data_IF_537935524061
#
_entry.id   IF_537935524061
#
_cell.length_a   1.000
_cell.length_b   1.000
_cell.length_c   1.000
_cell.angle_alpha   90.00
_cell.angle_beta   90.00
_cell.angle_gamma   90.00
#
_symmetry.space_group_name_H-M   'P 1'
#
loop_
_entity.id
_entity.type
_entity.pdbx_description
1 polymer ?
#
# COMPACT_ATOMS: atom_id res chain seq x y z
N UNK A 1 -14.49 -33.06 52.09
CA UNK A 1 -13.42 -32.46 50.95
C UNK A 1 -14.12 -33.10 50.40
N UNK A 2 -15.04 -32.05 49.09
CA UNK A 2 -15.14 -32.49 47.80
C UNK A 2 -14.57 -32.60 47.03
N UNK A 3 -14.27 -33.85 45.86
CA UNK A 3 -12.87 -33.56 44.73
C UNK A 3 -13.93 -33.26 43.55
N UNK A 4 -13.85 -32.16 43.26
CA UNK A 4 -14.35 -31.76 41.93
C UNK A 4 -14.17 -32.55 40.69
N UNK A 5 -15.03 -32.79 39.21
CA UNK A 5 -15.31 -33.67 38.41
C UNK A 5 -13.90 -33.24 37.74
N UNK A 6 -13.27 -34.22 37.26
CA UNK A 6 -12.01 -34.30 36.52
C UNK A 6 -11.72 -33.55 35.42
N UNK A 7 -11.89 -31.94 35.16
CA UNK A 7 -11.77 -31.55 33.64
C UNK A 7 -10.70 -32.08 32.71
N UNK A 8 -10.76 -32.41 31.55
CA UNK A 8 -9.47 -32.11 30.58
C UNK A 8 -8.72 -30.97 30.78
N UNK A 9 -8.06 -30.37 31.55
CA UNK A 9 -7.77 -29.31 31.37
C UNK A 9 -6.57 -29.47 30.18
N UNK A 10 -5.98 -28.35 29.02
CA UNK A 10 -5.32 -28.48 28.05
C UNK A 10 -3.82 -28.71 29.19
N UNK A 11 -3.41 -30.15 28.84
CA UNK A 11 -2.38 -30.49 28.79
C UNK A 11 -1.62 -29.66 28.15
N UNK A 12 -0.61 -29.29 28.45
CA UNK A 12 0.68 -27.75 28.23
C UNK A 12 1.55 -28.62 27.12
N UNK A 13 1.77 -29.63 26.76
CA UNK A 13 2.46 -30.58 26.40
C UNK A 13 2.66 -30.17 24.49
N UNK A 14 3.86 -29.76 24.07
CA UNK A 14 4.36 -28.98 22.71
C UNK A 14 3.92 -30.40 21.88
N UNK A 15 2.98 -30.46 21.04
CA UNK A 15 2.70 -31.30 19.83
C UNK A 15 4.18 -30.84 18.86
N UNK A 16 4.56 -32.05 18.10
CA UNK A 16 5.14 -32.15 16.82
C UNK A 16 4.48 -31.06 15.81
N UNK A 17 3.52 -30.92 15.70
CA UNK A 17 2.85 -30.24 14.33
C UNK A 17 2.62 -28.46 15.00
N UNK A 18 2.99 -28.26 16.11
CA UNK A 18 3.23 -27.16 16.70
C UNK A 18 4.80 -26.36 16.59
N UNK A 19 5.99 -27.38 16.42
CA UNK A 19 6.89 -27.01 16.13
C UNK A 19 7.31 -26.72 14.39
N UNK A 20 8.23 -25.50 14.87
CA UNK A 20 8.93 -24.38 13.78
C UNK A 20 10.02 -24.35 13.84
N UNK A 21 10.79 -24.28 12.77
CA UNK A 21 12.27 -24.75 12.99
C UNK A 21 12.70 -23.49 11.69
N UNK A 22 12.62 -22.57 12.15
CA UNK A 22 13.15 -21.10 10.84
C UNK A 22 14.91 -21.61 10.30
N UNK A 23 14.69 -21.82 9.07
CA UNK A 23 16.28 -21.90 8.56
C UNK A 23 16.28 -20.86 7.77
N UNK A 24 17.65 -20.18 7.73
CA UNK A 24 18.03 -19.35 7.04
C UNK A 24 19.66 -19.15 5.98
N UNK A 25 19.15 -18.50 5.03
CA UNK A 25 20.74 -18.84 4.27
C UNK A 25 21.26 -17.10 4.18
N UNK A 26 22.29 -16.67 4.41
CA UNK A 26 23.19 -16.19 4.36
C UNK A 26 24.13 -15.38 3.05
N UNK A 27 23.95 -14.60 2.01
CA UNK A 27 25.15 -15.07 0.79
C UNK A 27 25.87 -13.23 1.06
N UNK A 28 26.69 -13.50 0.47
CA UNK A 28 27.55 -11.95 0.78
C UNK A 28 27.41 -11.05 -0.40
N UNK A 29 26.41 -11.67 -1.91
CA UNK A 29 26.23 -11.00 -2.87
C UNK A 29 24.68 -10.72 -2.95
N UNK A 30 24.39 -10.11 -3.61
CA UNK A 30 23.11 -9.76 -4.10
C UNK A 30 22.69 -10.63 -5.05
N UNK A 31 23.10 -11.33 -5.98
CA UNK A 31 22.57 -12.44 -6.64
C UNK A 31 22.65 -13.72 -5.88
N UNK A 32 21.03 -14.40 -6.09
CA UNK A 32 20.66 -15.69 -5.38
C UNK A 32 21.25 -16.92 -5.81
N UNK A 33 21.40 -17.90 -4.87
CA UNK A 33 22.23 -18.84 -5.51
C UNK A 33 21.16 -19.63 -7.22
N UNK A 34 22.18 -20.32 -8.15
CA UNK A 34 21.44 -20.93 -8.91
C UNK A 34 20.13 -21.61 -8.47
N UNK A 35 19.02 -21.20 -9.65
CA UNK A 35 17.84 -21.76 -9.02
C UNK A 35 16.80 -21.77 -7.92
N UNK A 36 17.38 -20.55 -7.03
CA UNK A 36 16.88 -19.97 -5.59
C UNK A 36 16.32 -18.96 -6.23
N UNK A 37 14.78 -18.99 -5.16
CA UNK A 37 14.02 -17.76 -5.56
C UNK A 37 13.89 -17.54 -3.81
N UNK A 38 13.23 -15.99 -3.45
CA UNK A 38 13.01 -15.69 -1.81
C UNK A 38 11.99 -15.99 -1.87
N UNK A 39 11.77 -16.69 -0.62
CA UNK A 39 10.67 -16.94 -0.12
C UNK A 39 9.50 -15.99 0.20
N UNK A 40 8.26 -15.98 -0.47
CA UNK A 40 7.27 -14.79 -0.58
C UNK A 40 6.87 -15.08 1.15
N UNK A 41 6.39 -13.93 1.33
CA UNK A 41 5.86 -13.45 3.06
C UNK A 41 4.63 -14.21 2.69
N UNK A 42 4.10 -15.49 3.69
CA UNK A 42 2.44 -16.11 3.22
C UNK A 42 2.08 -15.33 4.42
N UNK A 43 1.36 -14.60 4.38
CA UNK A 43 0.41 -14.22 5.58
C UNK A 43 -0.85 -14.40 5.20
N UNK A 44 -1.67 -14.71 6.55
CA UNK A 44 -3.15 -14.73 5.95
C UNK A 44 -4.34 -14.08 5.59
N UNK A 45 -4.96 -13.94 4.34
CA UNK A 45 -5.70 -12.71 3.91
C UNK A 45 -6.58 -12.55 5.06
N UNK A 46 -6.97 -12.45 6.12
CA UNK A 46 -7.52 -11.32 7.14
C UNK A 46 -6.61 -10.57 7.85
N UNK A 47 -5.31 -10.45 7.39
CA UNK A 47 -4.07 -9.31 7.66
C UNK A 47 -4.43 -8.00 6.45
N UNK A 48 -4.31 -8.42 5.59
CA UNK A 48 -4.76 -7.81 4.81
C UNK A 48 -6.11 -6.79 4.83
N UNK A 49 -6.15 -5.42 4.71
CA UNK A 49 -7.52 -4.60 4.24
C UNK A 49 -7.53 -5.03 2.71
N UNK A 50 -9.12 -5.38 2.47
CA UNK A 50 -9.41 -6.24 1.49
C UNK A 50 -9.30 -5.08 0.36
N UNK A 51 -8.48 -5.12 -1.18
CA UNK A 51 -8.08 -3.89 -1.82
C UNK A 51 -9.36 -4.18 -2.89
N UNK A 52 -10.06 -3.34 -3.20
CA UNK A 52 -11.11 -3.81 -4.08
C UNK A 52 -10.19 -4.00 -5.09
N UNK A 53 -10.73 -5.41 -5.56
CA UNK A 53 -10.28 -5.79 -6.97
C UNK A 53 -10.72 -5.11 -8.28
N UNK A 54 -10.43 -5.14 -8.98
CA UNK A 54 -10.72 -4.04 -10.38
C UNK A 54 -11.27 -5.33 -11.08
N UNK A 55 -12.74 -5.40 -10.91
CA UNK A 55 -13.09 -6.77 -11.69
C UNK A 55 -12.80 -6.64 -13.25
N UNK A 56 -12.66 -7.09 -14.03
CA UNK A 56 -12.91 -6.91 -15.24
C UNK A 56 -14.11 -6.15 -15.59
N UNK A 57 -14.95 -5.12 -16.12
CA UNK A 57 -16.55 -4.67 -16.20
C UNK A 57 -16.61 -5.96 -17.64
N UNK A 58 -17.20 -6.75 -16.34
CA UNK A 58 -18.64 -7.67 -17.49
C UNK A 58 -19.21 -7.15 -17.69
N UNK A 59 -19.75 -6.83 -19.63
CA UNK A 59 -20.54 -6.24 -20.37
C UNK A 59 -22.11 -6.55 -19.99
N UNK A 60 -22.51 -5.07 -19.53
CA UNK A 60 -23.68 -5.22 -19.01
C UNK A 60 -24.63 -6.10 -19.99
N UNK A 61 -25.37 -7.01 -19.16
CA UNK A 61 -26.40 -7.61 -19.96
C UNK A 61 -27.41 -6.35 -20.54
N UNK A 62 -28.23 -6.39 -21.89
CA UNK A 62 -29.05 -5.67 -22.21
C UNK A 62 -30.17 -5.82 -21.22
N UNK A 63 -30.42 -4.72 -20.43
CA UNK A 63 -31.50 -3.93 -19.92
C UNK A 63 -33.07 -4.92 -20.15
N UNK A 64 -33.61 -5.98 -19.92
CA UNK A 64 -35.27 -5.89 -20.11
C UNK A 64 -35.76 -5.41 -19.75
N UNK A 65 -36.78 -4.81 -20.12
CA UNK A 65 -38.04 -3.69 -19.47
C UNK A 65 -38.37 -4.66 -18.40
N UNK A 66 -38.76 -3.53 -16.62
CA UNK A 66 -39.07 -4.90 -16.01
C UNK A 66 -41.01 -4.96 -16.10
N UNK A 67 -41.27 -6.05 -16.07
CA UNK A 67 -42.94 -6.52 -15.78
C UNK A 67 -43.19 -6.58 -14.28
N UNK A 68 -44.36 -5.78 -13.57
CA UNK A 68 -44.34 -5.36 -12.85
C UNK A 68 -44.84 -6.89 -12.04
N UNK A 69 -44.27 -7.29 -11.53
CA UNK A 69 -44.72 -8.37 -10.54
C UNK A 69 -44.85 -7.70 -9.19
N UNK A 70 -46.43 -8.58 -8.32
CA UNK A 70 -47.35 -8.07 -7.20
C UNK A 70 -46.68 -8.92 -6.38
N UNK A 71 -45.80 -8.27 -5.41
CA UNK A 71 -45.60 -9.66 -4.13
C UNK A 71 -44.84 -8.92 -3.11
N UNK A 72 -45.35 -9.28 -1.95
CA UNK A 72 -45.16 -8.37 -0.48
C UNK A 72 -43.95 -8.28 -0.76
N UNK A 73 -43.46 -6.98 0.29
CA UNK A 73 -42.14 -6.93 0.95
C UNK A 73 -41.53 -6.94 2.31
N UNK A 74 -40.27 -7.29 2.28
CA UNK A 74 -39.89 -7.90 3.53
C UNK A 74 -40.04 -6.85 4.76
N UNK A 75 -39.85 -7.49 5.96
CA UNK A 75 -39.88 -6.80 7.24
C UNK A 75 -39.34 -5.92 7.92
N UNK A 76 -37.93 -5.44 6.88
CA UNK A 76 -36.85 -4.74 7.57
C UNK A 76 -36.86 -3.31 7.00
N UNK A 77 -37.62 -2.48 7.24
CA UNK A 77 -37.35 -1.26 6.98
C UNK A 77 -36.27 -0.19 7.94
N UNK A 78 -35.13 0.38 7.91
CA UNK A 78 -34.50 1.18 8.15
C UNK A 78 -34.43 1.82 7.23
N UNK A 79 -34.47 3.33 7.83
CA UNK A 79 -34.07 4.61 6.55
C UNK A 79 -33.11 4.58 6.08
N UNK A 80 -33.17 4.78 4.77
CA UNK A 80 -31.96 5.46 4.12
C UNK A 80 -31.87 6.62 3.59
N UNK A 81 -31.68 7.46 4.30
CA UNK A 81 -31.62 8.89 4.00
C UNK A 81 -31.36 9.66 2.61
N UNK A 82 -31.89 10.49 1.33
CA UNK A 82 -32.11 10.21 0.90
C UNK A 82 -31.16 11.51 0.64
N UNK A 83 -29.97 11.82 -0.33
CA UNK A 83 -29.46 12.50 -1.10
C UNK A 83 -28.83 12.53 -2.64
N UNK A 84 -29.72 13.83 -3.03
CA UNK A 84 -30.21 14.02 -4.78
C UNK A 84 -28.85 13.43 -5.74
N UNK A 85 -29.78 13.01 -6.92
CA UNK A 85 -29.11 12.85 -7.92
C UNK A 85 -28.98 13.56 -8.61
N UNK A 86 -28.28 14.25 -9.09
CA UNK A 86 -27.85 14.92 -10.75
C UNK A 86 -26.94 14.13 -11.24
N UNK A 87 -27.46 13.76 -12.51
CA UNK A 87 -26.86 13.29 -13.82
C UNK A 87 -26.81 14.24 -15.19
N UNK A 88 -26.24 14.01 -15.81
CA UNK A 88 -25.03 13.17 -16.75
C UNK A 88 -24.04 13.64 -17.29
N UNK A 89 -22.85 13.18 -17.34
CA UNK A 89 -21.94 13.02 -18.70
C UNK A 89 -20.22 13.89 -18.11
N UNK A 90 -19.65 12.72 -17.64
CA UNK A 90 -18.33 12.91 -18.94
C UNK A 90 -17.66 11.44 -18.56
N UNK A 91 -17.79 11.13 -20.22
CA UNK A 91 -17.27 9.75 -20.31
C UNK A 91 -16.00 10.04 -19.99
N UNK A 92 -15.42 9.31 -18.59
CA UNK A 92 -14.18 9.38 -18.26
C UNK A 92 -13.46 8.03 -18.59
N UNK A 93 -12.32 8.43 -19.89
CA UNK A 93 -11.38 7.60 -20.99
C UNK A 93 -10.77 6.63 -19.80
N UNK A 94 -10.51 5.38 -20.50
CA UNK A 94 -9.24 4.93 -19.60
C UNK A 94 -8.33 5.57 -18.69
N UNK A 95 -8.24 5.59 -17.71
CA UNK A 95 -7.19 5.66 -16.94
C UNK A 95 -5.78 4.40 -17.41
N UNK A 96 -5.50 5.15 -18.59
CA UNK A 96 -4.05 4.39 -18.28
C UNK A 96 -3.45 5.18 -16.95
N UNK A 97 -2.40 3.68 -16.48
CA UNK A 97 -1.66 4.39 -15.37
C UNK A 97 -0.64 5.39 -15.81
N UNK A 98 -0.78 6.24 -15.45
CA UNK A 98 -0.07 7.54 -16.34
C UNK A 98 -0.39 8.00 -15.23
N UNK A 99 1.70 8.21 -14.61
CA UNK A 99 2.07 8.73 -13.47
C UNK A 99 1.73 10.43 -13.14
N UNK A 100 0.91 11.01 -12.04
CA UNK A 100 0.49 12.25 -11.72
C UNK A 100 1.26 12.81 -11.80
N UNK A 101 1.12 14.10 -12.75
CA UNK A 101 1.49 15.63 -13.45
C UNK A 101 2.32 15.99 -12.80
N UNK A 102 2.36 15.83 -11.43
CA UNK A 102 3.24 16.47 -10.03
C UNK A 102 4.01 15.91 -9.99
N UNK A 103 4.49 14.22 -10.35
CA UNK A 103 5.45 13.83 -10.22
C UNK A 103 6.39 13.83 -10.98
N UNK A 104 5.92 14.09 -12.34
CA UNK A 104 6.57 14.26 -13.41
C UNK A 104 7.31 15.90 -13.50
N UNK A 105 6.30 16.70 -13.10
CA UNK A 105 6.75 18.06 -12.93
C UNK A 105 7.82 18.25 -11.75
N UNK A 106 8.07 17.12 -10.43
CA UNK A 106 8.95 16.79 -9.68
C UNK A 106 10.43 16.42 -10.19
N UNK A 107 10.20 15.50 -10.80
CA UNK A 107 11.36 15.06 -11.66
C UNK A 107 11.81 15.61 -12.66
N UNK A 108 11.09 16.62 -13.34
CA UNK A 108 11.96 17.72 -13.71
C UNK A 108 12.45 18.93 -13.46
N UNK A 109 12.00 19.11 -11.73
CA UNK A 109 12.28 20.06 -11.24
C UNK A 109 14.10 20.17 -11.10
N UNK A 110 14.79 21.71 -11.27
CA UNK A 110 16.07 21.64 -11.22
C UNK A 110 16.62 21.47 -9.10
N UNK A 111 15.62 21.77 -8.59
CA UNK A 111 16.12 21.15 -7.10
C UNK A 111 16.12 20.00 -7.00
N UNK A 112 15.30 18.94 -7.18
CA UNK A 112 15.21 17.99 -7.20
C UNK A 112 16.82 16.78 -7.49
N UNK A 113 17.41 17.46 -8.84
CA UNK A 113 18.94 17.74 -9.72
C UNK A 113 19.93 17.99 -8.57
N UNK A 114 19.99 19.25 -8.01
CA UNK A 114 20.35 18.87 -7.20
C UNK A 114 20.66 18.83 -5.92
N UNK A 115 19.07 18.38 -5.56
CA UNK A 115 19.40 17.47 -4.13
C UNK A 115 19.95 16.01 -4.28
N UNK A 116 19.91 15.61 -5.63
CA UNK A 116 20.34 14.11 -6.03
C UNK A 116 21.58 14.25 -6.13
N UNK A 117 22.20 15.22 -6.41
CA UNK A 117 23.65 15.67 -6.21
C UNK A 117 24.49 15.61 -5.17
N UNK A 118 23.92 16.45 -4.16
CA UNK A 118 24.41 16.33 -2.72
C UNK A 118 23.91 14.91 -2.13
N UNK A 119 23.14 14.49 -1.96
CA UNK A 119 23.17 12.66 -1.87
C UNK A 119 24.11 11.75 -2.41
N UNK A 120 24.72 12.04 -3.70
CA UNK A 120 25.79 11.59 -4.12
C UNK A 120 25.11 9.74 -4.22
N UNK A 121 26.04 9.35 -4.49
CA UNK A 121 26.08 7.34 -4.99
C UNK A 121 24.77 6.73 -4.47
N UNK A 122 24.20 6.98 -3.87
CA UNK A 122 23.15 6.60 -2.93
C UNK A 122 21.63 6.61 -3.19
N UNK A 123 21.62 7.40 -4.43
CA UNK A 123 20.11 8.19 -4.77
C UNK A 123 19.73 6.80 -5.60
N UNK A 124 18.48 6.18 -5.37
CA UNK A 124 17.75 5.57 -5.93
C UNK A 124 17.36 5.55 -7.20
N UNK A 125 17.29 4.33 -8.03
CA UNK A 125 16.82 5.00 -9.21
C UNK A 125 15.26 5.62 -9.71
N UNK A 126 15.45 6.36 -10.60
CA UNK A 126 13.92 7.53 -10.84
C UNK A 126 13.19 6.56 -10.26
N UNK A 127 12.76 5.36 -11.71
CA UNK A 127 11.44 4.57 -11.44
C UNK A 127 10.70 3.91 -10.14
N UNK A 128 11.82 3.89 -8.78
CA UNK A 128 12.07 3.47 -7.33
C UNK A 128 11.26 4.90 -6.92
N UNK A 129 11.84 6.00 -7.44
CA UNK A 129 11.04 7.49 -6.70
C UNK A 129 9.92 7.23 -7.49
N UNK A 130 9.49 7.37 -8.30
CA UNK A 130 8.18 7.31 -8.54
C UNK A 130 7.27 6.53 -8.37
N UNK A 131 7.66 4.97 -8.33
CA UNK A 131 6.79 4.17 -7.41
C UNK A 131 6.58 4.38 -6.29
N UNK A 132 6.92 4.97 -5.40
CA UNK A 132 7.11 5.42 -4.29
C UNK A 132 6.79 6.72 -4.16
N UNK A 133 6.39 7.89 -4.73
CA UNK A 133 5.52 8.73 -4.72
C UNK A 133 4.15 8.25 -4.69
N UNK A 134 3.91 7.80 -5.91
CA UNK A 134 2.87 7.20 -6.83
C UNK A 134 2.03 6.36 -5.74
N UNK A 135 2.69 5.59 -4.74
CA UNK A 135 2.16 4.13 -3.78
C UNK A 135 1.77 5.36 -2.48
N UNK A 136 2.31 6.23 -2.25
CA UNK A 136 2.08 7.17 -1.13
C UNK A 136 0.53 8.36 -1.51
N UNK A 137 0.56 8.65 -3.38
CA UNK A 137 -0.80 9.16 -3.38
C UNK A 137 -1.91 8.72 -3.70
N UNK A 138 -1.57 7.78 -4.11
CA UNK A 138 -2.95 6.86 -4.21
C UNK A 138 -3.92 6.35 -3.05
N UNK A 139 -2.47 6.44 -1.63
CA UNK A 139 -3.18 6.23 -0.36
C UNK A 139 -3.12 7.69 0.16
N UNK A 140 -3.65 8.58 -0.27
CA UNK A 140 -3.93 9.72 0.43
C UNK A 140 -3.10 10.10 1.01
N UNK A 141 -1.32 10.07 0.87
CA UNK A 141 0.08 10.29 1.65
C UNK A 141 0.32 9.97 2.51
N UNK A 142 -0.53 8.72 3.30
CA UNK A 142 0.03 7.89 4.16
C UNK A 142 -0.15 6.16 4.10
N UNK A 143 0.81 5.33 4.55
CA UNK A 143 1.03 4.01 3.75
C UNK A 143 1.81 3.34 5.49
N UNK A 144 1.71 2.01 5.79
CA UNK A 144 2.49 1.52 6.35
C UNK A 144 3.87 1.05 5.72
N UNK A 145 5.23 0.83 6.54
CA UNK A 145 6.64 0.75 5.83
C UNK A 145 6.08 -0.63 5.09
N UNK A 146 5.30 -1.83 5.61
CA UNK A 146 5.43 -3.09 5.24
C UNK A 146 4.06 -3.32 3.73
N UNK A 147 3.34 -2.21 4.49
CA UNK A 147 2.45 -2.09 2.86
C UNK A 147 2.84 -0.90 1.42
N UNK A 148 4.44 -0.10 2.08
CA UNK A 148 4.68 0.06 0.99
C UNK A 148 5.48 -0.66 0.33
N UNK A 149 6.47 -0.91 1.14
CA UNK A 149 7.27 -2.09 0.82
C UNK A 149 6.85 -2.89 -0.37
N UNK A 150 5.29 -3.66 -0.07
CA UNK A 150 5.03 -4.53 -0.98
C UNK A 150 3.91 -3.65 -2.08
N UNK A 151 3.59 -2.35 -2.28
CA UNK A 151 2.76 -2.13 -3.14
C UNK A 151 3.77 -1.23 -4.46
N UNK A 152 5.39 -0.96 -3.86
CA UNK A 152 6.83 -0.98 -4.97
C UNK A 152 7.18 -2.16 -5.46
N UNK A 153 6.71 -3.52 -5.09
CA UNK A 153 7.85 -4.79 -4.99
C UNK A 153 9.11 -4.23 -4.77
N UNK A 154 9.52 -3.95 -3.24
CA UNK A 154 10.67 -3.65 -3.15
C UNK A 154 10.63 -4.59 -1.76
N UNK A 155 12.48 -4.71 -1.52
CA UNK A 155 12.28 -5.81 -0.09
C UNK A 155 12.29 -5.24 1.01
N UNK A 156 11.64 -5.18 1.63
CA UNK A 156 10.92 -4.73 3.31
C UNK A 156 12.13 -4.13 4.29
N UNK A 157 13.39 -5.26 4.20
CA UNK A 157 15.10 -4.75 4.62
C UNK A 157 15.31 -3.87 4.33
N UNK A 158 15.64 -3.48 3.08
CA UNK A 158 16.27 -1.86 2.20
C UNK A 158 15.63 -1.06 1.85
N UNK A 159 13.46 -0.97 2.50
CA UNK A 159 13.02 0.00 2.43
C UNK A 159 13.57 0.90 3.12
N UNK A 160 14.28 0.74 4.70
CA UNK A 160 14.43 1.73 5.46
C UNK A 160 15.82 2.48 4.83
N UNK A 161 16.84 2.20 4.91
CA UNK A 161 17.62 2.88 3.71
C UNK A 161 17.24 3.63 2.84
N UNK A 162 16.14 3.29 1.78
CA UNK A 162 15.48 4.17 0.78
C UNK A 162 14.50 4.88 1.23
N UNK A 163 14.09 5.06 2.29
CA UNK A 163 13.25 6.03 3.10
C UNK A 163 14.23 6.95 3.76
N UNK A 164 15.38 6.81 4.16
CA UNK A 164 16.51 7.91 4.58
C UNK A 164 16.93 8.04 3.15
N UNK A 165 17.31 7.69 2.21
CA UNK A 165 17.66 8.86 1.31
C UNK A 165 16.35 9.57 0.58
N UNK A 166 15.54 9.23 0.66
CA UNK A 166 14.59 9.23 0.39
C UNK A 166 14.05 10.96 0.94
N UNK A 167 14.19 11.06 2.54
CA UNK A 167 14.02 12.11 3.02
C UNK A 167 15.34 12.85 3.44
N UNK A 168 16.43 12.52 3.02
CA UNK A 168 17.73 13.24 2.70
C UNK A 168 17.74 14.19 1.74
N UNK A 169 17.10 13.90 0.21
CA UNK A 169 16.16 14.33 -0.99
C UNK A 169 15.85 15.04 -0.76
N UNK A 170 14.38 14.51 -0.36
CA UNK A 170 13.21 15.85 -0.24
C UNK A 170 12.73 16.49 0.88
N UNK A 171 13.76 16.55 2.31
CA UNK A 171 12.84 17.17 3.15
C UNK A 171 14.22 18.78 3.16
N UNK A 172 13.83 19.24 2.36
CA UNK A 172 15.10 20.39 2.17
C UNK A 172 14.91 21.35 3.25
N UNK A 173 15.28 22.16 3.89
CA UNK A 173 15.42 22.86 4.97
C UNK A 173 15.27 22.82 6.42
N UNK A 174 15.29 21.13 6.40
CA UNK A 174 14.47 20.13 7.86
C UNK A 174 13.24 20.32 7.76
N UNK A 175 12.63 20.48 6.69
CA UNK A 175 10.89 20.66 6.50
C UNK A 175 10.99 19.32 6.40
N UNK A 176 9.76 18.29 7.39
CA UNK A 176 8.95 17.42 6.76
C UNK A 176 8.20 16.85 5.62
N UNK A 177 8.99 16.98 4.03
CA UNK A 177 8.12 16.00 3.31
C UNK A 177 7.83 15.09 3.38
N UNK A 178 8.92 14.23 3.80
CA UNK A 178 8.83 12.89 3.91
C UNK A 178 9.28 12.38 5.57
N UNK A 179 8.25 11.68 5.92
CA UNK A 179 8.40 11.02 7.60
C UNK A 179 8.27 9.91 7.57
N UNK A 180 8.83 9.07 8.35
CA UNK A 180 8.13 7.37 9.19
C UNK A 180 8.24 7.68 10.48
N UNK A 181 7.18 7.50 11.18
CA UNK A 181 7.30 7.27 12.55
C UNK A 181 7.18 5.65 12.68
N UNK A 182 8.71 5.76 13.61
CA UNK A 182 8.49 4.29 14.20
C UNK A 182 7.65 3.47 15.03
N UNK A 183 6.70 4.21 15.68
CA UNK A 183 6.00 3.85 16.86
C UNK A 183 4.76 2.54 16.33
N UNK A 184 4.33 3.54 15.15
CA UNK A 184 2.82 2.91 14.21
C UNK A 184 3.76 2.18 12.71
N UNK A 185 5.08 2.34 12.52
CA UNK A 185 5.42 2.37 11.12
C UNK A 185 4.72 2.75 10.02
N UNK A 186 4.48 4.05 9.97
CA UNK A 186 4.07 4.45 9.19
C UNK A 186 4.70 5.43 8.46
N UNK A 187 4.52 5.64 7.41
CA UNK A 187 5.62 6.77 6.05
C UNK A 187 4.39 7.29 5.77
N UNK A 188 4.35 8.90 6.35
CA UNK A 188 3.45 10.15 5.77
C UNK A 188 4.31 10.80 4.48
N UNK A 189 3.93 11.25 3.59
CA UNK A 189 3.96 12.28 2.53
C UNK A 189 3.15 13.49 2.92
N UNK A 190 4.02 14.49 2.88
CA UNK A 190 3.26 16.22 2.72
C UNK A 190 3.32 16.35 0.91
N UNK A 191 1.76 16.31 0.22
CA UNK A 191 2.05 16.35 -1.13
C UNK A 191 1.93 17.95 -1.10
N UNK A 192 1.28 18.51 -0.58
CA UNK A 192 1.16 20.06 -0.66
C UNK A 192 2.48 20.70 -0.19
N UNK A 193 3.60 20.75 1.09
CA UNK A 193 4.58 20.75 0.70
C UNK A 193 5.80 20.20 0.02
N UNK A 194 5.91 19.07 -1.08
CA UNK A 194 6.32 18.97 -1.50
C UNK A 194 6.11 19.50 -2.68
N UNK A 195 5.40 19.64 -3.60
CA UNK A 195 4.76 20.69 -4.46
C UNK A 195 5.19 22.47 -4.10
N UNK A 196 4.84 22.85 -2.87
CA UNK A 196 5.52 24.41 -3.13
C UNK A 196 7.50 24.19 -2.86
N UNK A 197 8.11 23.16 -2.05
CA UNK A 197 9.06 23.75 -2.19
C UNK A 197 10.24 22.87 -3.61
N UNK A 198 9.31 22.10 -4.62
CA UNK A 198 9.62 21.96 -5.49
C UNK A 198 9.14 22.46 -6.89
N UNK A 199 8.55 23.42 -6.75
CA UNK A 199 7.60 23.75 -7.81
C UNK A 199 6.64 23.13 -8.62
N UNK A 200 6.04 22.37 -7.71
CA UNK A 200 5.50 21.09 -8.72
C UNK A 200 4.01 21.00 -8.79
N UNK A 201 3.43 21.98 -9.00
CA UNK A 201 1.88 21.79 -9.24
C UNK A 201 1.41 21.62 -10.73
#
# INVERSE_FOLDING_TARGET
>A
MRYGVKKNGYHGGLSPQEMVVPITVLCASDSFPAGWVEAPIDTPAWWDEPVPERRPREAAPPRLKPTQARGLGPLFDAAREKREAASPAAIARPVEESVPAWIEALLASPILGEQKALAGRTVPADEVIVRLLAALDCHGGKLTATALSRAIDYPAIRLRGLLAVMQRILNIDGYAVLTRDEASDTVELNRDLLCRQFDAD
#
